data_IF_760765933605
#
_entry.id   IF_760765933605
#
_cell.length_a   1.000
_cell.length_b   1.000
_cell.length_c   1.000
_cell.angle_alpha   90.00
_cell.angle_beta   90.00
_cell.angle_gamma   90.00
#
_symmetry.space_group_name_H-M   'P 1'
#
loop_
_entity.id
_entity.type
_entity.pdbx_description
1 polymer ?
2 water ?
#
# COMPACT_ATOMS: atom_id res chain seq x y z
N UNK A 3 11.99 10.82 -39.13
CA UNK A 3 12.27 10.78 -37.70
C UNK A 3 11.25 9.91 -36.99
N UNK A 4 10.18 9.52 -37.71
CA UNK A 4 9.07 8.75 -37.14
C UNK A 4 9.07 7.36 -37.79
N UNK A 5 8.99 6.32 -36.98
CA UNK A 5 8.90 4.94 -37.46
C UNK A 5 8.02 4.18 -36.47
N UNK A 6 7.17 3.29 -36.98
CA UNK A 6 6.35 2.48 -36.08
C UNK A 6 5.08 3.17 -35.63
N UNK A 7 4.43 2.55 -34.64
CA UNK A 7 3.09 2.94 -34.22
C UNK A 7 3.14 3.69 -32.89
N UNK A 8 2.15 4.56 -32.70
CA UNK A 8 1.96 5.20 -31.42
C UNK A 8 1.23 4.23 -30.47
N UNK A 9 1.34 4.49 -29.18
CA UNK A 9 0.85 3.50 -28.22
C UNK A 9 0.60 4.15 -26.87
N UNK A 10 -0.14 3.44 -26.03
CA UNK A 10 -0.38 3.90 -24.65
C UNK A 10 -0.57 2.67 -23.76
N UNK A 11 -0.04 2.75 -22.53
CA UNK A 11 -0.09 1.66 -21.58
C UNK A 11 -0.45 2.19 -20.19
N UNK A 12 -1.41 1.56 -19.53
CA UNK A 12 -1.71 1.88 -18.13
C UNK A 12 -0.76 1.08 -17.25
N UNK A 13 0.13 1.78 -16.55
CA UNK A 13 1.05 1.12 -15.61
C UNK A 13 0.49 1.05 -14.20
N UNK A 14 -0.34 2.02 -13.81
CA UNK A 14 -0.92 2.07 -12.47
C UNK A 14 -2.21 2.86 -12.55
N UNK A 15 -3.25 2.49 -11.81
CA UNK A 15 -3.33 1.34 -10.89
C UNK A 15 -3.55 0.03 -11.61
N UNK A 16 -3.05 -1.05 -11.04
CA UNK A 16 -3.28 -2.37 -11.60
C UNK A 16 -4.34 -3.16 -10.85
N UNK A 17 -4.49 -2.93 -9.54
CA UNK A 17 -5.38 -3.74 -8.73
C UNK A 17 -6.25 -2.93 -7.78
N UNK A 18 -5.69 -1.92 -7.11
CA UNK A 18 -6.39 -1.18 -6.07
C UNK A 18 -6.28 0.33 -6.30
N UNK A 19 -7.28 1.05 -5.80
CA UNK A 19 -7.35 2.50 -5.86
C UNK A 19 -7.69 3.00 -4.46
N UNK A 20 -6.94 3.97 -3.96
CA UNK A 20 -7.28 4.54 -2.66
C UNK A 20 -8.50 5.44 -2.79
N UNK A 21 -9.40 5.35 -1.80
CA UNK A 21 -10.61 6.15 -1.86
C UNK A 21 -10.27 7.62 -1.62
N UNK A 22 -10.54 8.45 -2.62
CA UNK A 22 -10.29 9.88 -2.54
C UNK A 22 -10.95 10.56 -3.72
N UNK A 23 -11.06 11.88 -3.65
CA UNK A 23 -11.61 12.65 -4.77
C UNK A 23 -10.59 12.85 -5.89
N UNK A 24 -9.37 12.32 -5.73
CA UNK A 24 -8.36 12.36 -6.77
C UNK A 24 -7.85 10.94 -7.01
N UNK A 25 -7.84 10.51 -8.27
CA UNK A 25 -7.37 9.19 -8.67
C UNK A 25 -6.24 9.39 -9.68
N UNK A 26 -5.04 8.93 -9.34
CA UNK A 26 -3.89 9.10 -10.21
C UNK A 26 -3.77 7.87 -11.11
N UNK A 27 -3.49 8.12 -12.38
CA UNK A 27 -3.30 7.07 -13.38
C UNK A 27 -1.96 7.33 -14.04
N UNK A 28 -1.07 6.34 -13.99
CA UNK A 28 0.23 6.47 -14.62
C UNK A 28 0.22 5.81 -16.00
N UNK A 29 0.56 6.59 -17.02
CA UNK A 29 0.47 6.18 -18.42
C UNK A 29 1.85 6.27 -19.05
N UNK A 30 2.23 5.25 -19.79
CA UNK A 30 3.43 5.31 -20.63
C UNK A 30 2.98 5.33 -22.08
N UNK A 31 3.63 6.12 -22.91
CA UNK A 31 3.12 6.28 -24.26
C UNK A 31 4.25 6.52 -25.23
N UNK A 32 3.92 6.30 -26.50
CA UNK A 32 4.75 6.70 -27.64
C UNK A 32 3.91 7.66 -28.46
N UNK A 33 4.34 8.93 -28.54
CA UNK A 33 3.65 9.95 -29.32
C UNK A 33 4.58 10.38 -30.44
N UNK A 34 4.10 10.36 -31.68
CA UNK A 34 4.92 10.74 -32.83
C UNK A 34 4.51 12.10 -33.38
N UNK A 35 4.00 12.92 -32.49
CA UNK A 35 3.57 14.29 -32.70
C UNK A 35 3.16 14.77 -31.33
N UNK A 36 2.76 16.02 -31.22
CA UNK A 36 2.07 16.41 -30.01
C UNK A 36 0.68 15.76 -30.04
N UNK A 37 0.28 15.13 -28.93
CA UNK A 37 -0.96 14.36 -28.86
C UNK A 37 -1.65 14.64 -27.54
N UNK A 38 -2.91 14.18 -27.43
CA UNK A 38 -3.60 14.13 -26.15
C UNK A 38 -3.57 12.72 -25.61
N UNK A 39 -3.30 12.59 -24.31
CA UNK A 39 -3.50 11.32 -23.61
C UNK A 39 -4.63 11.54 -22.61
N UNK A 40 -5.50 10.54 -22.49
CA UNK A 40 -6.71 10.64 -21.68
C UNK A 40 -6.75 9.45 -20.74
N UNK A 41 -7.03 9.70 -19.46
CA UNK A 41 -7.31 8.65 -18.49
C UNK A 41 -8.72 8.87 -17.94
N UNK A 42 -9.51 7.80 -17.92
CA UNK A 42 -10.87 7.86 -17.38
C UNK A 42 -11.00 6.89 -16.22
N UNK A 43 -11.88 7.21 -15.29
CA UNK A 43 -12.18 6.36 -14.15
C UNK A 43 -13.66 6.06 -14.17
N UNK A 44 -14.01 4.77 -14.16
CA UNK A 44 -15.39 4.29 -14.24
C UNK A 44 -15.72 3.42 -13.03
N UNK A 45 -16.97 3.47 -12.60
CA UNK A 45 -17.46 2.48 -11.66
C UNK A 45 -18.19 1.38 -12.43
N UNK A 46 -18.73 0.40 -11.70
CA UNK A 46 -19.50 -0.65 -12.37
C UNK A 46 -20.75 -0.11 -13.05
N UNK A 47 -21.15 1.12 -12.69
CA UNK A 47 -22.37 1.71 -13.22
C UNK A 47 -22.14 2.83 -14.22
N UNK A 48 -20.92 3.27 -14.42
CA UNK A 48 -20.65 4.19 -15.51
C UNK A 48 -19.48 5.11 -15.21
N UNK A 49 -19.28 6.02 -16.16
CA UNK A 49 -18.16 6.95 -16.12
C UNK A 49 -18.25 7.84 -14.89
N UNK A 50 -17.12 8.05 -14.23
CA UNK A 50 -17.04 8.94 -13.06
C UNK A 50 -16.26 10.21 -13.34
N UNK A 51 -15.20 10.14 -14.15
CA UNK A 51 -14.37 11.33 -14.38
C UNK A 51 -13.23 10.99 -15.31
N UNK A 52 -12.57 12.04 -15.81
CA UNK A 52 -11.40 11.81 -16.65
C UNK A 52 -10.50 13.03 -16.60
N UNK A 53 -9.26 12.83 -17.06
CA UNK A 53 -8.26 13.89 -17.18
C UNK A 53 -7.63 13.78 -18.55
N UNK A 54 -7.20 14.92 -19.09
CA UNK A 54 -6.56 14.97 -20.40
C UNK A 54 -5.27 15.76 -20.26
N UNK A 55 -4.22 15.32 -20.95
CA UNK A 55 -2.97 16.05 -20.96
C UNK A 55 -2.44 16.09 -22.37
N UNK A 56 -2.14 17.28 -22.86
CA UNK A 56 -1.44 17.41 -24.15
C UNK A 56 0.05 17.16 -23.93
N UNK A 57 0.61 16.21 -24.66
CA UNK A 57 1.99 15.77 -24.46
C UNK A 57 2.79 16.03 -25.72
N UNK A 58 4.06 16.37 -25.53
CA UNK A 58 4.95 16.55 -26.67
C UNK A 58 5.35 15.19 -27.22
N UNK A 59 5.81 15.20 -28.48
CA UNK A 59 6.28 13.97 -29.10
C UNK A 59 7.39 13.34 -28.29
N UNK A 60 7.35 12.01 -28.20
CA UNK A 60 8.42 11.27 -27.58
C UNK A 60 7.88 10.01 -26.92
N UNK A 61 8.78 9.35 -26.20
CA UNK A 61 8.52 8.12 -25.45
C UNK A 61 8.69 8.46 -23.97
N UNK A 62 7.64 8.33 -23.16
CA UNK A 62 7.67 8.82 -21.79
C UNK A 62 6.65 8.11 -20.92
N UNK A 63 6.77 8.37 -19.62
CA UNK A 63 5.76 7.99 -18.63
C UNK A 63 5.28 9.24 -17.90
N UNK A 64 3.96 9.42 -17.82
CA UNK A 64 3.38 10.57 -17.15
C UNK A 64 2.22 10.10 -16.28
N UNK A 65 1.85 10.92 -15.29
CA UNK A 65 0.76 10.56 -14.38
C UNK A 65 -0.28 11.66 -14.42
N UNK A 66 -1.54 11.27 -14.64
CA UNK A 66 -2.67 12.18 -14.69
C UNK A 66 -3.51 12.04 -13.43
N UNK A 67 -3.98 13.17 -12.91
CA UNK A 67 -4.83 13.20 -11.74
C UNK A 67 -6.26 13.44 -12.18
N UNK A 68 -7.13 12.45 -11.94
CA UNK A 68 -8.56 12.54 -12.24
C UNK A 68 -9.29 13.08 -11.03
N UNK A 69 -10.06 14.15 -11.22
CA UNK A 69 -10.80 14.79 -10.14
C UNK A 69 -12.24 14.32 -10.13
N UNK A 70 -12.69 13.88 -8.96
CA UNK A 70 -14.06 13.41 -8.76
C UNK A 70 -14.79 14.30 -7.76
N UNK A 71 -16.12 14.34 -7.88
CA UNK A 71 -16.91 15.12 -6.94
C UNK A 71 -16.84 14.54 -5.53
N UNK A 72 -16.80 13.22 -5.42
CA UNK A 72 -16.74 12.52 -4.14
C UNK A 72 -15.87 11.29 -4.27
N UNK A 73 -15.34 10.86 -3.13
CA UNK A 73 -14.61 9.61 -3.09
C UNK A 73 -15.52 8.46 -3.47
N UNK A 74 -15.06 7.53 -4.30
CA UNK A 74 -15.90 6.38 -4.68
C UNK A 74 -16.09 5.41 -3.54
N UNK A 75 -17.24 4.76 -3.54
CA UNK A 75 -17.54 3.77 -2.50
C UNK A 75 -16.60 2.57 -2.62
N UNK A 76 -16.26 2.00 -1.47
CA UNK A 76 -15.36 0.84 -1.47
C UNK A 76 -16.04 -0.32 -2.17
N UNK A 77 -15.24 -1.15 -2.84
CA UNK A 77 -15.74 -2.31 -3.54
C UNK A 77 -15.00 -2.49 -4.84
N UNK A 78 -15.47 -3.45 -5.64
CA UNK A 78 -14.83 -3.80 -6.90
C UNK A 78 -15.62 -3.25 -8.08
N UNK A 79 -15.26 -3.69 -9.28
CA UNK A 79 -15.97 -3.30 -10.48
C UNK A 79 -15.51 -2.00 -11.08
N UNK A 80 -14.44 -1.40 -10.56
CA UNK A 80 -13.99 -0.13 -11.08
C UNK A 80 -13.06 -0.37 -12.28
N UNK A 81 -13.00 0.63 -13.16
CA UNK A 81 -12.30 0.50 -14.43
C UNK A 81 -11.53 1.77 -14.70
N UNK A 82 -10.28 1.64 -15.16
CA UNK A 82 -9.53 2.76 -15.71
C UNK A 82 -9.40 2.52 -17.21
N UNK A 83 -9.71 3.54 -18.00
CA UNK A 83 -9.52 3.48 -19.44
C UNK A 83 -8.55 4.58 -19.87
N UNK A 84 -7.76 4.29 -20.90
CA UNK A 84 -6.82 5.28 -21.40
C UNK A 84 -6.80 5.27 -22.91
N UNK A 85 -6.46 6.42 -23.48
CA UNK A 85 -6.34 6.50 -24.94
C UNK A 85 -5.33 7.59 -25.28
N UNK A 86 -4.77 7.48 -26.48
CA UNK A 86 -3.95 8.55 -27.05
C UNK A 86 -4.57 8.91 -28.39
N UNK A 87 -4.63 10.20 -28.69
CA UNK A 87 -5.43 10.65 -29.81
C UNK A 87 -4.89 12.01 -30.27
N UNK A 88 -5.24 12.46 -31.48
CA UNK A 88 -4.76 13.77 -31.91
C UNK A 88 -5.33 14.85 -30.99
N UNK A 89 -4.55 15.92 -30.82
CA UNK A 89 -4.90 16.96 -29.86
C UNK A 89 -6.30 17.50 -30.14
N UNK A 90 -7.09 17.65 -29.09
CA UNK A 90 -8.40 18.25 -29.17
C UNK A 90 -9.53 17.38 -29.70
N UNK A 91 -9.26 16.15 -30.13
CA UNK A 91 -10.27 15.30 -30.74
C UNK A 91 -11.00 14.48 -29.68
N UNK A 92 -12.08 13.82 -30.09
CA UNK A 92 -12.82 12.96 -29.19
C UNK A 92 -12.45 11.50 -29.45
N UNK A 93 -13.18 10.59 -28.83
CA UNK A 93 -12.79 9.19 -28.80
C UNK A 93 -12.79 8.54 -30.17
N UNK A 94 -13.55 9.08 -31.14
CA UNK A 94 -13.60 8.46 -32.46
C UNK A 94 -12.27 8.59 -33.22
N UNK A 95 -11.33 9.41 -32.74
CA UNK A 95 -10.01 9.53 -33.33
C UNK A 95 -8.92 8.78 -32.55
N UNK A 96 -9.30 7.96 -31.57
CA UNK A 96 -8.29 7.25 -30.80
C UNK A 96 -7.27 6.55 -31.68
N UNK A 97 -6.00 6.71 -31.34
CA UNK A 97 -4.91 6.04 -32.05
C UNK A 97 -4.56 4.72 -31.39
N UNK A 98 -4.63 4.71 -30.08
CA UNK A 98 -4.40 3.50 -29.28
C UNK A 98 -5.13 3.66 -27.97
N UNK A 99 -5.42 2.54 -27.31
CA UNK A 99 -6.13 2.51 -26.04
C UNK A 99 -5.54 1.44 -25.14
N UNK A 100 -5.89 1.55 -23.86
CA UNK A 100 -5.65 0.50 -22.87
C UNK A 100 -6.77 0.56 -21.83
N UNK A 101 -6.92 -0.53 -21.08
CA UNK A 101 -7.90 -0.50 -20.00
C UNK A 101 -7.52 -1.53 -18.95
N UNK A 102 -7.98 -1.29 -17.73
CA UNK A 102 -7.76 -2.18 -16.59
C UNK A 102 -9.11 -2.35 -15.91
N UNK A 103 -9.61 -3.58 -15.87
CA UNK A 103 -10.87 -3.89 -15.20
C UNK A 103 -10.64 -4.52 -13.84
N UNK A 104 -11.73 -4.71 -13.11
CA UNK A 104 -11.68 -5.39 -11.83
C UNK A 104 -10.95 -4.65 -10.73
N UNK A 105 -10.83 -3.32 -10.82
CA UNK A 105 -10.16 -2.57 -9.76
C UNK A 105 -11.01 -2.50 -8.50
N UNK A 106 -10.35 -2.54 -7.36
CA UNK A 106 -10.99 -2.39 -6.06
C UNK A 106 -10.67 -1.02 -5.50
N UNK A 107 -11.66 -0.35 -4.92
CA UNK A 107 -11.42 0.86 -4.15
C UNK A 107 -11.39 0.45 -2.69
N UNK A 108 -10.34 0.87 -1.98
CA UNK A 108 -10.11 0.42 -0.61
C UNK A 108 -10.65 1.44 0.38
N UNK A 109 -11.04 1.04 1.61
CA UNK A 109 -11.59 1.98 2.61
C UNK A 109 -10.60 3.02 3.13
N UNK B 4 -5.11 -10.23 -2.22
CA UNK B 4 -4.32 -10.42 -3.42
C UNK B 4 -3.14 -11.36 -3.17
N UNK B 5 -2.81 -12.17 -4.18
CA UNK B 5 -1.63 -13.03 -4.10
C UNK B 5 -0.42 -12.14 -3.90
N UNK B 6 0.42 -12.49 -2.92
CA UNK B 6 1.65 -11.76 -2.68
C UNK B 6 1.49 -10.46 -1.92
N UNK B 7 0.33 -10.20 -1.35
CA UNK B 7 0.08 -8.95 -0.64
C UNK B 7 0.99 -8.83 0.58
N UNK B 8 1.21 -7.59 1.02
CA UNK B 8 2.02 -7.36 2.20
C UNK B 8 1.28 -7.83 3.45
N UNK B 9 2.05 -8.28 4.43
CA UNK B 9 1.47 -8.87 5.63
C UNK B 9 2.52 -8.89 6.73
N UNK B 10 2.06 -9.00 7.97
CA UNK B 10 2.95 -9.22 9.10
C UNK B 10 2.27 -10.18 10.09
N UNK B 11 3.06 -11.10 10.64
CA UNK B 11 2.53 -12.11 11.55
C UNK B 11 3.46 -12.24 12.74
N UNK B 12 2.89 -12.20 13.94
CA UNK B 12 3.64 -12.46 15.17
C UNK B 12 3.75 -13.97 15.30
N UNK B 13 4.92 -14.55 14.99
CA UNK B 13 5.05 -15.99 15.14
C UNK B 13 5.30 -16.37 16.59
N UNK B 14 5.97 -15.49 17.34
CA UNK B 14 6.30 -15.72 18.73
C UNK B 14 6.39 -14.33 19.37
N UNK B 15 5.95 -14.17 20.62
CA UNK B 15 5.36 -15.18 21.51
C UNK B 15 3.90 -15.48 21.22
N UNK B 16 3.42 -16.67 21.55
CA UNK B 16 2.00 -16.96 21.43
C UNK B 16 1.31 -17.06 22.78
N UNK B 17 2.02 -17.44 23.82
CA UNK B 17 1.41 -17.63 25.14
C UNK B 17 2.18 -16.96 26.28
N UNK B 18 3.51 -17.08 26.32
CA UNK B 18 4.29 -16.64 27.46
C UNK B 18 5.47 -15.79 27.04
N UNK B 19 5.84 -14.87 27.93
CA UNK B 19 6.99 -13.99 27.79
C UNK B 19 7.80 -14.07 29.08
N UNK B 20 9.09 -14.37 28.97
CA UNK B 20 9.92 -14.40 30.17
C UNK B 20 10.16 -12.99 30.70
N UNK B 21 10.01 -12.82 32.01
CA UNK B 21 10.25 -11.51 32.61
C UNK B 21 11.71 -11.11 32.48
N UNK B 22 11.96 -10.01 31.79
CA UNK B 22 13.31 -9.56 31.45
C UNK B 22 13.20 -8.14 30.94
N UNK B 23 14.34 -7.44 30.86
CA UNK B 23 14.29 -6.11 30.25
C UNK B 23 14.27 -6.18 28.74
N UNK B 24 14.32 -7.40 28.17
CA UNK B 24 14.34 -7.66 26.75
C UNK B 24 13.09 -8.49 26.46
N UNK B 25 12.30 -8.10 25.47
CA UNK B 25 11.15 -8.90 25.04
C UNK B 25 11.31 -9.13 23.55
N UNK B 26 11.51 -10.38 23.15
CA UNK B 26 11.77 -10.72 21.76
C UNK B 26 10.47 -11.07 21.05
N UNK B 27 10.26 -10.49 19.85
CA UNK B 27 9.08 -10.70 19.04
C UNK B 27 9.51 -11.18 17.66
N UNK B 28 9.15 -12.40 17.30
CA UNK B 28 9.52 -12.95 16.01
C UNK B 28 8.41 -12.68 15.01
N UNK B 29 8.77 -11.98 13.92
CA UNK B 29 7.81 -11.45 12.95
C UNK B 29 8.11 -12.03 11.57
N UNK B 30 7.13 -12.73 10.98
CA UNK B 30 7.19 -13.08 9.57
C UNK B 30 6.46 -12.01 8.77
N UNK B 31 7.10 -11.47 7.75
CA UNK B 31 6.47 -10.37 7.03
C UNK B 31 6.80 -10.44 5.55
N UNK B 32 5.98 -9.74 4.79
CA UNK B 32 6.20 -9.58 3.36
C UNK B 32 6.19 -8.10 3.06
N UNK B 33 7.29 -7.61 2.47
CA UNK B 33 7.50 -6.21 2.19
C UNK B 33 7.74 -6.04 0.69
N UNK B 34 6.88 -5.28 0.04
CA UNK B 34 6.98 -5.07 -1.40
C UNK B 34 7.75 -3.79 -1.75
N UNK B 35 8.34 -3.15 -0.75
CA UNK B 35 9.25 -2.02 -0.89
C UNK B 35 9.97 -1.91 0.43
N UNK B 36 10.83 -0.90 0.57
CA UNK B 36 11.37 -0.65 1.91
C UNK B 36 10.22 -0.28 2.84
N UNK B 37 10.18 -0.88 4.03
CA UNK B 37 9.10 -0.67 4.98
C UNK B 37 9.68 -0.53 6.38
N UNK B 38 8.85 0.01 7.29
CA UNK B 38 9.14 -0.10 8.71
C UNK B 38 8.31 -1.24 9.26
N UNK B 39 8.93 -2.09 10.07
CA UNK B 39 8.19 -3.09 10.86
C UNK B 39 8.29 -2.67 12.31
N UNK B 40 7.21 -2.87 13.05
CA UNK B 40 7.05 -2.38 14.42
C UNK B 40 6.53 -3.52 15.27
N UNK B 41 7.08 -3.67 16.47
CA UNK B 41 6.52 -4.55 17.49
C UNK B 41 6.37 -3.76 18.79
N UNK B 42 5.22 -3.88 19.45
CA UNK B 42 4.93 -3.19 20.70
C UNK B 42 4.57 -4.18 21.80
N UNK B 43 4.91 -3.82 23.05
CA UNK B 43 4.60 -4.66 24.20
C UNK B 43 3.81 -3.82 25.21
N UNK B 44 2.63 -4.33 25.59
CA UNK B 44 1.69 -3.63 26.44
C UNK B 44 1.31 -4.48 27.63
N UNK B 45 1.05 -3.82 28.76
CA UNK B 45 0.34 -4.45 29.86
C UNK B 45 -1.14 -4.13 29.75
N UNK B 46 -1.94 -4.66 30.68
CA UNK B 46 -3.35 -4.30 30.72
C UNK B 46 -3.58 -2.81 30.98
N UNK B 47 -2.56 -2.08 31.45
CA UNK B 47 -2.75 -0.67 31.78
C UNK B 47 -2.00 0.28 30.86
N UNK B 48 -1.08 -0.20 30.03
CA UNK B 48 -0.49 0.72 29.07
C UNK B 48 0.68 0.14 28.32
N UNK B 49 1.20 0.98 27.44
CA UNK B 49 2.40 0.70 26.66
C UNK B 49 3.60 0.49 27.58
N UNK B 50 4.41 -0.52 27.27
CA UNK B 50 5.66 -0.72 28.00
C UNK B 50 6.89 -0.48 27.14
N UNK B 51 6.83 -0.77 25.84
CA UNK B 51 7.96 -0.45 24.98
C UNK B 51 7.65 -0.85 23.56
N UNK B 52 8.54 -0.45 22.66
CA UNK B 52 8.40 -0.92 21.28
C UNK B 52 9.75 -1.02 20.61
N UNK B 53 9.75 -1.67 19.46
CA UNK B 53 10.92 -1.79 18.62
C UNK B 53 10.51 -1.49 17.18
N UNK B 54 11.44 -0.96 16.41
CA UNK B 54 11.17 -0.68 15.01
C UNK B 54 12.42 -1.00 14.22
N UNK B 55 12.20 -1.45 12.99
CA UNK B 55 13.30 -1.66 12.06
C UNK B 55 12.84 -1.30 10.66
N UNK B 56 13.69 -0.56 9.95
CA UNK B 56 13.48 -0.28 8.53
C UNK B 56 14.10 -1.41 7.72
N UNK B 57 13.28 -2.09 6.92
CA UNK B 57 13.70 -3.32 6.27
C UNK B 57 13.55 -3.17 4.75
N UNK B 58 14.42 -3.87 4.03
CA UNK B 58 14.36 -3.89 2.57
C UNK B 58 13.19 -4.75 2.11
N UNK B 59 12.78 -4.52 0.86
CA UNK B 59 11.76 -5.36 0.25
C UNK B 59 12.17 -6.83 0.33
N UNK B 60 11.18 -7.69 0.56
CA UNK B 60 11.43 -9.11 0.55
C UNK B 60 10.41 -9.84 1.41
N UNK B 61 10.74 -11.09 1.67
CA UNK B 61 9.86 -11.99 2.41
C UNK B 61 10.73 -12.75 3.41
N UNK B 62 10.59 -12.44 4.70
CA UNK B 62 11.52 -13.00 5.66
C UNK B 62 10.92 -12.94 7.06
N UNK B 63 11.61 -13.60 7.99
CA UNK B 63 11.25 -13.60 9.40
C UNK B 63 12.39 -12.97 10.18
N UNK B 64 12.06 -12.06 11.09
CA UNK B 64 13.08 -11.34 11.84
C UNK B 64 12.63 -11.26 13.28
N UNK B 65 13.58 -11.34 14.21
CA UNK B 65 13.24 -11.16 15.62
C UNK B 65 13.67 -9.77 16.06
N UNK B 66 12.70 -8.95 16.48
CA UNK B 66 12.98 -7.65 17.07
C UNK B 66 13.04 -7.81 18.58
N UNK B 67 13.86 -6.99 19.21
CA UNK B 67 13.99 -6.99 20.66
C UNK B 67 13.46 -5.68 21.22
N UNK B 68 12.38 -5.77 21.98
CA UNK B 68 11.84 -4.60 22.68
C UNK B 68 12.61 -4.41 23.97
N UNK B 69 13.23 -3.24 24.12
CA UNK B 69 14.01 -2.91 25.30
C UNK B 69 13.11 -2.17 26.29
N UNK B 70 13.00 -2.70 27.50
CA UNK B 70 12.19 -2.10 28.55
C UNK B 70 13.08 -1.47 29.60
N UNK B 71 12.59 -0.41 30.25
CA UNK B 71 13.36 0.20 31.33
C UNK B 71 13.44 -0.70 32.55
N UNK B 72 12.43 -1.54 32.75
CA UNK B 72 12.42 -2.47 33.88
C UNK B 72 11.72 -3.74 33.43
N UNK B 73 12.08 -4.86 34.08
CA UNK B 73 11.41 -6.11 33.78
C UNK B 73 9.95 -5.98 34.18
N UNK B 74 9.02 -6.46 33.35
CA UNK B 74 7.60 -6.37 33.67
C UNK B 74 7.21 -7.39 34.72
N UNK B 75 6.27 -7.01 35.59
CA UNK B 75 5.81 -7.93 36.62
C UNK B 75 5.26 -9.21 36.00
N UNK B 76 5.54 -10.35 36.62
CA UNK B 76 4.90 -11.57 36.16
C UNK B 76 3.39 -11.45 36.38
N UNK B 77 2.62 -11.96 35.43
CA UNK B 77 1.17 -11.86 35.53
C UNK B 77 0.54 -12.00 34.16
N UNK B 78 -0.78 -11.82 34.14
CA UNK B 78 -1.57 -12.09 32.96
C UNK B 78 -1.87 -10.80 32.19
N UNK B 79 -2.39 -10.98 30.98
CA UNK B 79 -3.03 -9.90 30.26
C UNK B 79 -2.13 -9.05 29.39
N UNK B 80 -0.91 -9.48 29.13
CA UNK B 80 -0.02 -8.71 28.28
C UNK B 80 -0.37 -8.88 26.81
N UNK B 81 0.13 -7.94 25.99
CA UNK B 81 -0.26 -7.84 24.59
C UNK B 81 0.99 -7.52 23.77
N UNK B 82 1.12 -8.20 22.63
CA UNK B 82 2.10 -7.82 21.61
C UNK B 82 1.35 -7.36 20.39
N UNK B 83 1.68 -6.16 19.89
CA UNK B 83 1.14 -5.62 18.66
C UNK B 83 2.26 -5.55 17.62
N UNK B 84 1.89 -5.74 16.36
CA UNK B 84 2.88 -5.59 15.30
C UNK B 84 2.24 -4.88 14.11
N UNK B 85 3.08 -4.23 13.32
CA UNK B 85 2.57 -3.58 12.12
C UNK B 85 3.69 -3.45 11.10
N UNK B 86 3.29 -3.32 9.84
CA UNK B 86 4.21 -3.02 8.75
C UNK B 86 3.63 -1.83 8.01
N UNK B 87 4.48 -0.87 7.67
CA UNK B 87 3.98 0.43 7.22
C UNK B 87 5.07 1.08 6.38
N UNK B 88 4.74 2.15 5.65
CA UNK B 88 5.78 2.86 4.89
C UNK B 88 6.83 3.45 5.82
N UNK B 89 8.03 3.66 5.27
CA UNK B 89 9.16 4.10 6.11
C UNK B 89 8.84 5.44 6.75
N UNK B 90 9.14 5.56 8.03
CA UNK B 90 9.02 6.83 8.72
C UNK B 90 7.62 7.28 9.04
N UNK B 91 6.66 6.36 9.12
CA UNK B 91 5.27 6.74 9.30
C UNK B 91 4.73 6.25 10.64
N UNK B 92 3.58 6.77 11.02
CA UNK B 92 2.92 6.32 12.24
C UNK B 92 1.85 5.28 11.87
N UNK B 93 1.07 4.85 12.88
CA UNK B 93 0.14 3.74 12.69
C UNK B 93 -0.97 4.07 11.69
N UNK B 94 -1.29 5.34 11.49
CA UNK B 94 -2.34 5.67 10.53
C UNK B 94 -1.95 5.29 9.11
N UNK B 95 -0.65 5.07 8.85
CA UNK B 95 -0.19 4.62 7.54
C UNK B 95 -0.03 3.12 7.45
N UNK B 96 -0.50 2.37 8.45
CA UNK B 96 -0.26 0.92 8.48
C UNK B 96 -0.80 0.26 7.22
N UNK B 97 -0.03 -0.69 6.70
CA UNK B 97 -0.48 -1.56 5.61
C UNK B 97 -1.09 -2.85 6.15
N UNK B 98 -0.46 -3.44 7.16
CA UNK B 98 -0.99 -4.65 7.77
C UNK B 98 -0.57 -4.67 9.24
N UNK B 99 -1.33 -5.42 10.04
CA UNK B 99 -1.07 -5.52 11.48
C UNK B 99 -1.26 -6.97 11.93
N UNK B 100 -0.76 -7.23 13.13
CA UNK B 100 -1.14 -8.42 13.89
C UNK B 100 -1.15 -8.05 15.36
N UNK B 101 -1.79 -8.89 16.17
CA UNK B 101 -1.85 -8.65 17.60
C UNK B 101 -2.04 -10.00 18.30
N UNK B 102 -1.31 -10.19 19.39
CA UNK B 102 -1.43 -11.37 20.24
C UNK B 102 -1.86 -10.91 21.62
N UNK B 103 -3.00 -11.41 22.07
CA UNK B 103 -3.55 -11.00 23.35
C UNK B 103 -3.40 -12.10 24.37
N UNK B 104 -3.55 -11.71 25.65
CA UNK B 104 -3.67 -12.69 26.71
C UNK B 104 -2.36 -13.32 27.12
N UNK B 105 -1.23 -12.66 26.83
CA UNK B 105 0.08 -13.20 27.15
C UNK B 105 0.36 -13.17 28.64
N UNK B 106 1.02 -14.22 29.12
CA UNK B 106 1.54 -14.27 30.48
C UNK B 106 3.00 -13.83 30.47
N UNK B 107 3.37 -12.99 31.42
CA UNK B 107 4.78 -12.80 31.74
C UNK B 107 5.12 -13.78 32.86
N UNK B 108 6.18 -14.56 32.67
CA UNK B 108 6.44 -15.68 33.57
C UNK B 108 7.86 -15.58 34.11
N UNK B 109 8.11 -16.20 35.26
CA UNK B 109 9.46 -16.17 35.85
C UNK B 109 10.50 -16.68 34.87
N UNK B 110 11.68 -16.09 34.95
CA UNK B 110 12.79 -16.49 34.10
C UNK B 110 13.32 -17.82 34.62
#
# INVERSE_FOLDING_TARGET
MGAVIGNESITINSPSTNVESDTKVNVTLAYTANATRDIVAEFWSSTGWLGQAVKTVSAGNRTETLTINLNNAPATGSGYVVKASIRPVGTNWTSNIATDQVNGLNVIPALEHHHHHH
MGAVIGNESITINSPSTNVESDTKVNVTLAYTANATRDIVAEFWSSTGWLGQAVKTVSAGNRTETLTINLNNAPATGSGYVVKASIRPVGTNWTSNIATDQVNGLNVIPALEHHHHHH
#
